data_IF_067975912565
#
_entry.id   IF_067975912565
#
_cell.length_a   1.000
_cell.length_b   1.000
_cell.length_c   1.000
_cell.angle_alpha   90.00
_cell.angle_beta   90.00
_cell.angle_gamma   90.00
#
_symmetry.space_group_name_H-M   'P 1'
#
loop_
_entity.id
_entity.type
_entity.pdbx_description
1 polymer ?
#
# COMPACT_ATOMS: atom_id res chain seq x y z
N UNK A 1 41.42 -25.32 20.77
CA UNK A 1 40.16 -25.06 21.17
C UNK A 1 39.22 -26.04 20.61
N UNK A 2 38.68 -27.18 20.97
CA UNK A 2 37.26 -27.33 20.67
C UNK A 2 36.32 -27.36 21.05
N UNK A 3 35.36 -26.06 20.13
CA UNK A 3 34.04 -26.67 20.46
C UNK A 3 33.25 -27.40 20.61
N UNK A 4 32.41 -27.76 21.74
CA UNK A 4 31.19 -28.95 21.98
C UNK A 4 30.36 -28.07 22.02
N UNK A 5 29.34 -29.17 20.83
CA UNK A 5 28.04 -28.66 19.88
C UNK A 5 26.94 -29.03 21.60
N UNK A 6 25.91 -28.52 21.36
CA UNK A 6 24.78 -29.00 22.79
C UNK A 6 24.19 -29.99 22.12
N UNK A 7 24.13 -30.81 22.80
CA UNK A 7 23.50 -32.19 22.57
C UNK A 7 22.20 -32.01 22.00
N UNK A 8 21.48 -32.19 20.96
CA UNK A 8 20.27 -32.35 19.85
C UNK A 8 19.46 -32.98 20.95
N UNK A 9 19.31 -34.16 21.37
CA UNK A 9 18.77 -34.86 22.26
C UNK A 9 17.79 -34.10 23.17
N UNK A 10 17.83 -33.11 23.90
CA UNK A 10 17.25 -31.97 24.63
C UNK A 10 16.13 -31.20 24.00
N UNK A 11 16.70 -30.72 22.66
CA UNK A 11 16.02 -30.51 21.41
C UNK A 11 14.72 -31.15 20.87
N UNK A 12 15.15 -32.40 20.61
CA UNK A 12 14.15 -33.62 19.97
C UNK A 12 12.98 -33.79 21.38
N UNK A 13 13.45 -33.56 22.33
CA UNK A 13 12.53 -33.87 23.37
C UNK A 13 11.84 -32.59 23.93
N UNK A 14 12.06 -31.68 24.04
CA UNK A 14 11.62 -30.13 24.29
C UNK A 14 10.41 -30.63 23.16
N UNK A 15 10.55 -30.35 21.99
CA UNK A 15 9.47 -30.63 20.37
C UNK A 15 8.96 -31.49 21.25
N UNK A 16 8.99 -32.77 20.97
CA UNK A 16 8.09 -34.12 21.47
C UNK A 16 6.93 -33.56 22.67
N UNK A 17 7.95 -32.53 23.87
CA UNK A 17 7.13 -32.71 25.12
C UNK A 17 6.06 -31.51 24.77
N UNK A 18 6.89 -30.24 23.87
CA UNK A 18 5.64 -29.37 22.96
C UNK A 18 4.55 -29.92 22.42
N UNK A 19 5.00 -30.50 21.44
CA UNK A 19 3.92 -31.47 20.46
C UNK A 19 2.58 -32.13 21.38
N UNK A 20 3.04 -32.75 22.40
CA UNK A 20 2.09 -33.64 23.53
C UNK A 20 1.62 -32.50 24.04
N UNK A 21 1.86 -31.26 24.75
CA UNK A 21 1.23 -30.72 25.70
C UNK A 21 0.60 -29.75 25.03
N UNK A 22 0.81 -29.61 23.46
CA UNK A 22 0.20 -29.17 22.30
C UNK A 22 -1.32 -30.06 22.06
N UNK A 23 -1.22 -31.41 21.54
CA UNK A 23 -2.10 -31.98 21.75
C UNK A 23 -3.21 -32.01 22.63
N UNK A 24 -2.89 -32.13 24.13
CA UNK A 24 -3.28 -32.25 25.23
C UNK A 24 -3.83 -30.60 25.42
N UNK A 25 -3.13 -29.78 25.40
CA UNK A 25 -4.35 -28.56 25.66
C UNK A 25 -5.09 -28.41 23.90
N UNK A 26 -5.02 -28.95 23.48
CA UNK A 26 -5.55 -28.75 21.55
C UNK A 26 -7.20 -29.67 22.04
N UNK A 27 -6.68 -31.29 22.52
CA UNK A 27 -7.73 -31.68 22.92
C UNK A 27 -8.76 -31.74 24.39
N UNK A 28 -7.81 -30.83 25.36
CA UNK A 28 -8.87 -30.07 26.38
C UNK A 28 -9.63 -28.94 25.90
N UNK A 29 -9.18 -27.90 25.24
CA UNK A 29 -10.04 -27.21 24.42
C UNK A 29 -10.70 -27.36 23.77
N UNK A 30 -10.91 -28.59 22.71
CA UNK A 30 -11.62 -28.97 22.37
C UNK A 30 -13.01 -29.79 23.45
N UNK A 31 -12.75 -29.68 24.78
CA UNK A 31 -13.49 -30.32 25.66
C UNK A 31 -14.47 -29.47 26.12
N UNK A 32 -13.24 -28.71 26.37
CA UNK A 32 -14.65 -27.21 26.61
C UNK A 32 -15.26 -27.02 25.60
N UNK A 33 -14.83 -26.36 24.50
CA UNK A 33 -15.42 -26.16 23.14
C UNK A 33 -16.69 -26.93 23.01
N UNK A 34 -16.82 -28.26 23.18
CA UNK A 34 -17.73 -29.11 23.42
C UNK A 34 -18.98 -28.81 24.44
N UNK A 35 -18.86 -28.53 25.36
CA UNK A 35 -19.54 -27.85 26.43
C UNK A 35 -20.03 -26.12 25.85
N UNK A 36 -19.75 -25.44 25.30
CA UNK A 36 -19.80 -24.60 24.39
C UNK A 36 -20.93 -24.57 23.58
N UNK A 37 -22.55 -24.21 23.15
CA UNK A 37 -23.62 -24.67 22.92
C UNK A 37 -23.70 -24.61 21.55
N UNK A 38 -24.69 -25.55 21.00
CA UNK A 38 -25.00 -26.00 20.08
C UNK A 38 -24.91 -25.54 18.54
N UNK A 39 -24.80 -24.36 18.86
CA UNK A 39 -24.39 -23.41 17.15
C UNK A 39 -22.96 -23.31 17.12
N UNK A 40 -21.76 -23.68 17.93
CA UNK A 40 -20.72 -23.89 16.95
C UNK A 40 -20.14 -24.68 16.88
N UNK A 41 -21.21 -26.35 16.91
CA UNK A 41 -21.29 -27.58 16.30
C UNK A 41 -20.53 -27.56 14.65
N UNK A 42 -21.64 -26.82 13.77
CA UNK A 42 -21.03 -26.95 12.57
C UNK A 42 -19.70 -26.37 12.50
N UNK A 43 -19.30 -25.09 12.51
CA UNK A 43 -18.38 -24.55 12.70
C UNK A 43 -17.19 -25.52 13.55
N UNK A 44 -17.55 -26.27 14.03
CA UNK A 44 -16.35 -26.72 14.81
C UNK A 44 -15.99 -28.20 13.79
N UNK A 45 -17.05 -28.90 13.32
CA UNK A 45 -17.42 -29.74 12.09
C UNK A 45 -16.12 -29.53 10.77
N UNK A 46 -16.63 -28.29 10.39
CA UNK A 46 -15.93 -27.54 9.30
C UNK A 46 -14.00 -27.05 9.31
N UNK A 47 -14.08 -26.80 10.64
CA UNK A 47 -12.74 -26.66 11.00
C UNK A 47 -11.92 -28.09 10.82
N UNK A 48 -12.54 -29.00 12.00
CA UNK A 48 -11.67 -30.15 11.94
C UNK A 48 -11.62 -31.34 10.71
N UNK A 49 -12.82 -30.77 9.46
CA UNK A 49 -12.48 -31.50 7.99
C UNK A 49 -11.50 -30.26 7.21
N UNK A 50 -11.31 -28.94 7.32
CA UNK A 50 -10.42 -28.32 6.79
C UNK A 50 -9.34 -28.65 7.25
N UNK A 51 -8.41 -28.99 8.32
CA UNK A 51 -7.82 -29.21 8.87
C UNK A 51 -7.15 -30.92 8.32
N UNK A 52 -7.97 -31.62 8.55
CA UNK A 52 -8.26 -32.99 7.97
C UNK A 52 -7.87 -33.06 6.20
N UNK A 53 -8.11 -32.18 5.88
CA UNK A 53 -8.14 -31.93 4.36
C UNK A 53 -6.54 -31.38 3.71
N UNK A 54 -5.84 -30.55 4.57
CA UNK A 54 -4.75 -30.08 4.56
C UNK A 54 -3.51 -30.73 5.23
N UNK A 55 -3.55 -31.68 6.08
CA UNK A 55 -3.01 -32.86 6.74
C UNK A 55 -2.53 -33.93 5.83
N UNK A 56 -3.85 -34.80 4.52
CA UNK A 56 -3.67 -35.47 3.37
C UNK A 56 -4.33 -37.05 4.10
N UNK A 57 -5.34 -36.71 4.79
CA UNK A 57 -5.89 -37.88 5.39
C UNK A 57 -7.14 -37.89 4.70
N UNK A 58 -7.80 -37.48 4.23
CA UNK A 58 -8.79 -37.96 3.04
C UNK A 58 -8.66 -37.56 1.63
N UNK A 59 -9.30 -38.33 0.51
CA UNK A 59 -9.37 -38.88 -0.57
C UNK A 59 -10.50 -38.72 -1.27
N UNK A 60 -11.82 -38.06 -0.67
CA UNK A 60 -12.77 -38.16 -1.02
C UNK A 60 -13.36 -36.25 -0.69
N UNK A 61 -12.79 -34.98 -1.65
CA UNK A 61 -12.79 -34.17 -1.80
C UNK A 61 -13.76 -33.43 -2.68
N UNK A 62 -14.53 -32.77 -2.32
CA UNK A 62 -15.36 -32.23 -3.96
C UNK A 62 -14.25 -31.06 -4.82
N UNK A 63 -13.94 -31.64 -6.27
CA UNK A 63 -12.94 -30.40 -6.98
C UNK A 63 -13.91 -29.70 -7.21
N UNK A 64 -13.18 -28.05 -7.15
CA UNK A 64 -13.74 -27.12 -8.16
C UNK A 64 -13.34 -27.16 -9.79
N UNK A 65 -14.62 -26.81 -10.19
CA UNK A 65 -13.92 -26.54 -12.06
C UNK A 65 -13.09 -26.13 -12.32
N UNK A 66 -12.45 -26.40 -13.22
CA UNK A 66 -11.02 -26.02 -13.71
C UNK A 66 -10.71 -24.55 -14.18
N UNK A 67 -12.31 -24.05 -14.35
CA UNK A 67 -12.13 -22.61 -14.93
C UNK A 67 -12.19 -21.77 -13.62
N UNK A 68 -12.60 -22.55 -12.95
CA UNK A 68 -12.67 -21.64 -11.80
C UNK A 68 -11.46 -21.42 -10.93
N UNK A 69 -10.94 -22.60 -10.63
CA UNK A 69 -9.17 -22.59 -10.16
C UNK A 69 -8.50 -21.44 -10.94
N UNK A 70 -8.57 -21.85 -12.74
CA UNK A 70 -7.59 -20.86 -13.42
C UNK A 70 -8.24 -19.04 -13.01
N UNK A 71 -9.33 -19.17 -12.63
CA UNK A 71 -10.48 -17.38 -12.31
C UNK A 71 -9.52 -17.13 -11.42
N UNK A 72 -9.56 -17.63 -10.35
CA UNK A 72 -8.64 -17.37 -8.88
C UNK A 72 -7.18 -17.23 -8.54
N UNK A 73 -6.24 -18.09 -9.95
CA UNK A 73 -5.07 -17.79 -10.38
C UNK A 73 -4.93 -16.32 -11.14
N UNK A 74 -5.33 -16.00 -11.77
CA UNK A 74 -5.47 -14.83 -12.68
C UNK A 74 -6.21 -13.88 -11.89
N UNK A 75 -7.42 -13.48 -10.84
CA UNK A 75 -7.65 -12.63 -9.98
C UNK A 75 -6.17 -12.45 -8.77
N UNK A 76 -5.42 -13.11 -8.33
CA UNK A 76 -4.43 -12.83 -7.53
C UNK A 76 -3.40 -12.58 -8.01
N UNK A 77 -2.75 -13.20 -9.42
CA UNK A 77 -2.11 -12.06 -10.14
C UNK A 77 -2.36 -10.78 -10.03
N UNK A 78 -3.37 -10.61 -10.64
CA UNK A 78 -4.10 -9.31 -10.43
C UNK A 78 -4.02 -8.10 -9.23
N UNK A 79 -4.53 -9.02 -8.40
CA UNK A 79 -3.75 -8.13 -7.14
C UNK A 79 -2.89 -8.10 -6.68
N UNK A 80 -2.10 -8.68 -6.86
CA UNK A 80 -0.09 -8.75 -6.74
C UNK A 80 -0.02 -7.40 -7.44
N UNK A 81 -0.15 -7.50 -8.88
CA UNK A 81 -0.17 -6.28 -9.66
C UNK A 81 -0.37 -4.91 -9.51
N UNK A 82 -1.53 -5.38 -8.69
CA UNK A 82 -2.22 -3.78 -8.48
C UNK A 82 -1.36 -3.10 -6.79
N UNK A 83 -0.95 -4.47 -6.11
CA UNK A 83 -0.50 -4.20 -4.80
C UNK A 83 1.37 -3.25 -5.15
N UNK A 84 1.84 -4.09 -6.00
CA UNK A 84 3.09 -4.16 -6.53
C UNK A 84 3.40 -2.52 -7.38
N UNK A 85 2.22 -1.83 -8.20
CA UNK A 85 2.06 -0.87 -8.57
C UNK A 85 1.94 0.67 -7.40
N UNK A 86 0.87 0.42 -6.57
CA UNK A 86 0.97 0.98 -5.69
C UNK A 86 1.90 0.92 -4.69
N UNK A 87 2.52 0.52 -4.34
CA UNK A 87 3.82 0.50 -3.30
C UNK A 87 4.97 1.24 -4.16
N UNK A 88 5.09 1.47 -5.44
CA UNK A 88 5.77 2.55 -6.17
C UNK A 88 4.81 3.80 -6.17
N UNK A 89 3.76 3.72 -6.54
CA UNK A 89 3.24 5.17 -6.64
C UNK A 89 2.41 5.35 -5.78
N UNK A 90 2.24 5.28 -4.60
CA UNK A 90 2.45 5.44 -3.31
C UNK A 90 3.45 6.81 -2.84
N UNK A 91 5.08 6.43 -3.34
CA UNK A 91 5.88 7.24 -2.97
C UNK A 91 5.49 9.00 -3.23
N UNK A 92 4.40 9.02 -4.60
CA UNK A 92 3.81 10.50 -4.61
C UNK A 92 2.84 11.36 -3.53
N UNK A 93 2.86 10.34 -2.36
CA UNK A 93 1.85 11.00 -1.68
C UNK A 93 3.21 11.98 -0.64
N UNK A 94 4.47 11.54 -0.91
CA UNK A 94 5.70 11.95 -0.11
C UNK A 94 6.08 13.04 -0.47
N UNK A 95 5.45 14.62 -0.44
CA UNK A 95 6.41 15.59 -1.26
C UNK A 95 7.77 15.75 -1.10
N UNK A 96 8.56 15.17 -0.34
CA UNK A 96 9.85 15.05 -0.59
C UNK A 96 10.52 13.64 -1.14
N UNK A 97 9.65 13.10 -1.92
CA UNK A 97 10.65 11.86 -2.29
C UNK A 97 11.43 12.28 -3.25
N UNK A 98 11.79 13.50 -4.13
CA UNK A 98 12.25 13.85 -4.93
C UNK A 98 13.97 14.11 -4.53
N UNK A 99 13.55 14.68 -2.95
CA UNK A 99 14.95 15.57 -2.13
C UNK A 99 14.48 14.72 -1.18
N UNK A 100 15.25 13.41 -0.99
CA UNK A 100 15.10 12.79 0.75
C UNK A 100 16.20 13.68 1.39
N UNK A 101 15.29 14.15 2.31
CA UNK A 101 16.09 14.60 3.74
C UNK A 101 17.43 14.37 4.12
N UNK A 102 18.68 15.27 3.67
CA UNK A 102 20.00 15.14 3.73
C UNK A 102 19.91 15.42 5.28
N UNK A 103 19.96 14.51 6.26
CA UNK A 103 20.11 14.74 8.23
C UNK A 103 20.60 15.75 8.30
N UNK A 104 21.18 17.10 7.46
CA UNK A 104 21.78 17.77 7.86
C UNK A 104 20.93 19.50 7.85
N UNK A 105 19.95 19.50 6.91
CA UNK A 105 19.47 20.42 6.38
C UNK A 105 17.75 20.30 7.57
N UNK A 106 17.63 18.80 7.36
CA UNK A 106 16.19 19.40 8.75
C UNK A 106 16.33 19.53 10.11
N UNK A 107 18.16 19.50 10.58
CA UNK A 107 18.17 19.66 11.85
C UNK A 107 18.21 21.22 12.24
N UNK A 108 18.68 21.91 11.28
CA UNK A 108 18.40 23.48 11.11
C UNK A 108 17.47 23.64 10.99
N UNK A 109 16.11 23.64 10.50
CA UNK A 109 14.83 23.46 10.33
C UNK A 109 14.06 23.52 11.58
N UNK A 110 14.24 22.66 11.84
CA UNK A 110 13.69 22.18 13.49
C UNK A 110 14.62 22.79 14.66
N UNK A 111 15.82 23.24 14.55
CA UNK A 111 16.24 24.40 15.71
C UNK A 111 15.56 25.73 15.47
N UNK A 112 15.11 26.28 14.58
CA UNK A 112 14.98 27.35 14.30
C UNK A 112 13.53 27.49 14.82
N UNK A 113 12.61 26.23 14.71
CA UNK A 113 11.54 26.01 14.88
C UNK A 113 10.87 26.48 16.49
N UNK A 114 12.25 25.55 17.11
CA UNK A 114 12.16 25.29 18.27
C UNK A 114 12.32 26.56 18.94
N UNK A 115 13.13 27.39 18.75
CA UNK A 115 13.94 28.87 19.48
C UNK A 115 12.87 29.68 19.22
N UNK A 116 12.02 29.78 18.09
CA UNK A 116 10.86 30.69 17.86
C UNK A 116 9.87 29.97 18.94
N UNK A 117 9.48 28.77 18.85
CA UNK A 117 8.54 28.32 20.00
C UNK A 117 9.16 28.85 21.09
N UNK A 118 10.05 28.71 21.88
CA UNK A 118 10.77 29.14 22.62
C UNK A 118 10.90 30.06 23.12
N UNK A 119 11.27 31.12 22.05
CA UNK A 119 11.25 32.51 22.39
C UNK A 119 9.56 33.08 22.69
N UNK A 120 8.94 32.26 21.48
CA UNK A 120 7.55 32.93 22.10
C UNK A 120 6.63 32.67 23.57
N UNK A 121 7.08 30.96 23.92
CA UNK A 121 6.43 31.10 25.17
C UNK A 121 7.24 31.64 26.29
N UNK A 122 8.54 32.01 25.87
CA UNK A 122 9.27 33.32 27.26
C UNK A 122 8.57 34.54 26.94
N UNK A 123 8.39 34.87 26.16
CA UNK A 123 7.60 36.60 25.71
C UNK A 123 5.97 36.24 26.00
N UNK A 124 5.38 35.27 25.96
CA UNK A 124 4.19 35.49 26.89
C UNK A 124 3.79 35.28 28.09
N UNK A 125 3.38 36.51 28.81
CA UNK A 125 3.16 36.90 30.00
C UNK A 125 1.41 36.57 30.57
N UNK A 126 0.41 35.96 29.74
CA UNK A 126 -0.60 35.55 30.12
C UNK A 126 -1.04 33.62 29.48
N UNK A 127 -1.79 33.21 30.46
CA UNK A 127 -2.29 31.58 29.81
C UNK A 127 -2.95 31.90 28.54
N UNK A 128 -3.70 32.94 28.29
CA UNK A 128 -4.54 32.93 26.49
C UNK A 128 -3.13 33.33 25.59
N UNK A 129 -1.96 34.01 26.21
CA UNK A 129 -1.22 34.28 24.91
C UNK A 129 -0.18 32.83 24.87
N UNK A 130 0.06 31.81 25.80
CA UNK A 130 0.63 30.71 25.61
C UNK A 130 -0.07 29.81 25.07
N UNK A 131 -1.36 29.88 25.03
CA UNK A 131 -2.34 28.99 23.70
C UNK A 131 -2.38 29.58 22.52
N UNK A 132 -2.38 30.76 22.79
CA UNK A 132 -1.58 31.21 21.16
C UNK A 132 -0.61 30.94 20.69
N UNK A 133 0.22 31.05 21.26
CA UNK A 133 1.57 30.98 20.29
C UNK A 133 1.87 29.45 20.34
N UNK A 134 1.39 28.13 20.92
CA UNK A 134 1.01 26.89 20.81
C UNK A 134 -0.05 26.49 19.67
N UNK A 135 -0.36 27.34 19.28
CA UNK A 135 -1.67 26.95 18.17
C UNK A 135 -1.81 27.94 17.40
N UNK A 136 -0.95 29.41 16.95
CA UNK A 136 -0.37 30.00 15.60
C UNK A 136 0.59 28.69 15.20
N UNK A 137 0.63 28.74 13.94
CA UNK A 137 1.24 28.40 12.80
C UNK A 137 2.59 29.14 13.08
N UNK A 138 3.71 28.81 12.87
CA UNK A 138 4.99 29.67 13.64
C UNK A 138 4.93 30.46 11.83
N UNK A 139 5.07 31.66 11.88
CA UNK A 139 5.59 32.11 10.58
C UNK A 139 6.31 31.39 9.22
N UNK A 140 7.74 30.97 10.20
CA UNK A 140 8.25 29.60 9.82
C UNK A 140 7.57 28.78 9.00
N UNK A 141 5.86 28.16 9.10
CA UNK A 141 4.58 27.34 8.79
C UNK A 141 3.70 28.48 7.71
N UNK A 142 3.72 29.38 7.52
CA UNK A 142 2.95 30.20 6.35
C UNK A 142 3.92 30.29 5.58
N UNK A 143 5.73 30.45 5.64
CA UNK A 143 6.62 30.32 4.28
C UNK A 143 6.53 29.31 3.61
N UNK A 144 6.17 27.45 4.23
CA UNK A 144 6.49 26.64 3.56
C UNK A 144 6.67 26.26 2.22
N UNK A 145 7.97 27.01 1.65
CA UNK A 145 8.50 26.48 -0.03
C UNK A 145 8.15 25.21 0.27
N UNK A 146 7.78 24.50 -0.50
CA UNK A 146 7.36 22.97 -0.90
C UNK A 146 8.67 22.43 -0.38
N UNK A 147 8.56 21.24 0.10
CA UNK A 147 9.75 20.27 -0.15
C UNK A 147 10.24 19.36 -1.39
N UNK A 148 9.71 19.71 -2.64
CA UNK A 148 10.45 19.29 -3.48
C UNK A 148 11.39 19.40 -3.81
N UNK A 149 12.68 18.22 -4.64
CA UNK A 149 14.09 19.17 -5.36
C UNK A 149 14.09 20.63 -5.98
N UNK A 150 13.13 21.09 -7.16
CA UNK A 150 12.84 21.84 -7.63
C UNK A 150 12.73 23.28 -6.73
N UNK A 151 11.67 23.30 -5.86
CA UNK A 151 11.42 23.99 -5.27
C UNK A 151 12.61 24.32 -4.10
N UNK A 152 13.32 23.64 -3.29
CA UNK A 152 14.42 23.62 -2.53
C UNK A 152 15.62 23.88 -3.68
N UNK A 153 16.07 23.67 -4.62
CA UNK A 153 17.00 24.54 -5.55
C UNK A 153 16.58 25.56 -5.74
N UNK A 154 15.31 26.17 -6.53
CA UNK A 154 15.24 28.17 -6.93
C UNK A 154 15.03 28.58 -5.59
N UNK A 155 15.11 28.24 -4.20
CA UNK A 155 15.14 28.73 -2.77
C UNK A 155 16.47 28.69 -2.62
N UNK A 156 17.62 27.81 -3.23
CA UNK A 156 18.84 28.17 -2.64
C UNK A 156 19.77 28.56 -3.91
N UNK A 157 19.42 28.99 -5.19
CA UNK A 157 19.67 29.85 -6.05
C UNK A 157 19.18 31.28 -5.80
N UNK A 158 17.85 31.68 -5.67
CA UNK A 158 17.49 32.80 -4.82
C UNK A 158 18.81 33.46 -3.56
N UNK A 159 19.01 32.47 -2.59
CA UNK A 159 19.92 32.71 -1.58
C UNK A 159 20.77 33.49 -1.94
N UNK A 160 21.96 32.10 -2.97
CA UNK A 160 23.38 32.65 -3.09
C UNK A 160 23.06 33.99 -4.33
N UNK A 161 21.89 34.38 -5.00
CA UNK A 161 22.29 35.30 -5.87
C UNK A 161 22.13 36.82 -4.40
N UNK A 162 21.36 37.02 -3.58
CA UNK A 162 21.31 37.71 -2.53
C UNK A 162 22.85 38.06 -1.80
N UNK A 163 23.58 37.10 -1.84
CA UNK A 163 24.91 36.74 -1.24
C UNK A 163 25.84 37.35 -1.87
N UNK A 164 25.53 37.20 -3.19
CA UNK A 164 26.15 38.03 -4.23
C UNK A 164 26.03 39.16 -4.89
N UNK A 165 24.87 39.87 -4.30
CA UNK A 165 24.51 41.23 -4.37
C UNK A 165 24.98 42.38 -3.59
N UNK A 166 24.61 41.17 -2.54
CA UNK A 166 25.12 42.29 -1.33
C UNK A 166 27.03 42.09 -1.38
N UNK A 167 27.74 41.18 -1.65
CA UNK A 167 29.15 41.31 -1.67
C UNK A 167 29.68 42.07 -2.91
N UNK A 168 29.24 42.66 -4.12
CA UNK A 168 29.46 43.17 -5.36
C UNK A 168 28.76 44.42 -4.97
N UNK A 169 28.20 45.23 -3.77
CA UNK A 169 27.46 46.43 -3.94
C UNK A 169 26.42 46.45 -4.98
N UNK A 170 25.59 45.57 -4.72
CA UNK A 170 24.50 45.47 -5.58
C UNK A 170 24.56 45.83 -7.31
N UNK A 171 25.37 45.29 -7.68
CA UNK A 171 25.86 45.60 -9.37
C UNK A 171 25.38 44.00 -9.57
N UNK A 172 24.43 44.26 -10.76
CA UNK A 172 23.46 42.83 -11.03
C UNK A 172 24.51 42.58 -12.54
N UNK A 173 25.32 41.81 -12.38
CA UNK A 173 26.01 41.25 -13.34
C UNK A 173 25.93 39.72 -14.02
N UNK A 174 25.86 39.31 -14.74
CA UNK A 174 25.41 38.20 -15.52
C UNK A 174 25.00 36.88 -14.85
N UNK A 175 25.70 36.53 -13.63
CA UNK A 175 25.56 35.51 -13.40
C UNK A 175 25.00 35.45 -11.90
N UNK A 176 24.58 36.69 -11.78
CA UNK A 176 23.13 36.92 -10.78
C UNK A 176 22.00 37.15 -10.94
N UNK A 177 21.70 37.31 -12.61
CA UNK A 177 20.68 37.24 -13.57
C UNK A 177 20.48 36.25 -13.74
N UNK A 178 21.37 34.84 -14.25
CA UNK A 178 20.77 33.54 -14.09
C UNK A 178 20.83 33.04 -13.71
N UNK A 179 20.80 33.15 -12.29
CA UNK A 179 20.50 32.67 -10.97
C UNK A 179 19.24 33.17 -10.93
N UNK A 180 19.00 34.18 -11.01
CA UNK A 180 17.43 34.32 -10.99
C UNK A 180 16.29 33.90 -11.77
N UNK A 181 16.87 34.02 -12.57
CA UNK A 181 16.01 32.86 -14.02
C UNK A 181 16.01 32.00 -14.25
N UNK A 182 16.91 30.94 -13.68
CA UNK A 182 17.26 29.33 -13.08
C UNK A 182 16.34 29.40 -11.93
N UNK A 183 16.22 30.31 -10.98
CA UNK A 183 15.30 29.58 -9.08
C UNK A 183 14.01 30.31 -10.12
N UNK A 184 13.32 31.25 -11.14
CA UNK A 184 12.20 31.16 -11.29
C UNK A 184 11.47 30.04 -11.98
N UNK A 185 12.01 29.58 -12.96
CA UNK A 185 11.76 28.38 -14.05
C UNK A 185 12.00 26.82 -12.64
N UNK A 186 12.96 26.87 -12.34
CA UNK A 186 12.96 25.87 -11.17
C UNK A 186 11.78 25.99 -9.63
N UNK A 187 11.41 27.36 -9.57
CA UNK A 187 10.10 27.12 -8.98
C UNK A 187 8.63 26.49 -9.50
N UNK A 188 8.71 27.00 -10.76
CA UNK A 188 7.36 26.51 -11.85
C UNK A 188 7.31 24.94 -12.21
N UNK A 189 8.34 24.66 -12.43
CA UNK A 189 8.61 23.01 -12.68
C UNK A 189 8.85 22.58 -10.97
N UNK A 190 8.43 23.07 -9.85
CA UNK A 190 8.21 22.64 -8.70
C UNK A 190 6.68 22.05 -8.49
N UNK A 191 6.09 23.61 -9.00
CA UNK A 191 5.00 23.74 -8.78
C UNK A 191 3.65 22.67 -9.89
N UNK A 192 4.68 22.56 -11.11
CA UNK A 192 4.27 21.55 -12.08
C UNK A 192 4.07 19.65 -11.29
N UNK A 193 4.80 19.98 -10.97
CA UNK A 193 5.32 18.39 -9.94
C UNK A 193 4.50 18.42 -9.36
N UNK A 194 4.10 19.33 -8.38
CA UNK A 194 3.27 19.17 -7.30
C UNK A 194 1.43 18.98 -7.82
N UNK A 195 1.53 19.52 -8.95
CA UNK A 195 0.13 19.40 -9.75
C UNK A 195 -0.24 17.51 -10.00
N UNK A 196 1.21 17.43 -10.69
CA UNK A 196 1.25 15.54 -11.87
C UNK A 196 1.18 14.88 -10.25
N UNK A 197 1.73 15.28 -8.99
CA UNK A 197 1.99 14.06 -7.53
C UNK A 197 0.27 14.19 -7.46
N UNK A 198 -0.67 15.39 -7.26
CA UNK A 198 -1.79 15.57 -7.17
C UNK A 198 -2.47 14.60 -7.71
N UNK A 199 -2.42 14.58 -8.92
CA UNK A 199 -3.35 13.90 -10.10
C UNK A 199 -3.16 12.29 -9.92
N UNK A 200 -2.31 12.18 -9.91
CA UNK A 200 -1.34 10.59 -9.73
C UNK A 200 -2.25 10.00 -8.50
N UNK A 201 -1.99 10.82 -7.04
CA UNK A 201 -3.07 10.39 -6.48
C UNK A 201 -4.20 10.33 -5.99
N UNK A 202 -4.73 11.54 -6.71
CA UNK A 202 -6.40 11.50 -6.82
C UNK A 202 -7.07 10.21 -7.99
N UNK A 203 -6.37 10.56 -9.45
CA UNK A 203 -6.86 9.73 -10.26
C UNK A 203 -6.28 8.39 -10.55
N UNK A 204 -4.95 8.16 -10.00
CA UNK A 204 -4.57 6.74 -10.00
C UNK A 204 -4.86 6.28 -8.21
N UNK A 205 -3.74 6.26 -7.48
CA UNK A 205 -3.35 5.49 -6.44
C UNK A 205 -4.86 5.37 -5.61
N UNK A 206 -5.52 6.55 -5.16
CA UNK A 206 -6.98 6.41 -4.58
C UNK A 206 -7.98 5.16 -5.54
N UNK A 207 -7.97 5.26 -6.55
CA UNK A 207 -8.44 4.30 -7.62
C UNK A 207 -8.04 2.72 -7.16
N UNK A 208 -6.80 2.61 -7.51
CA UNK A 208 -6.12 1.16 -7.14
C UNK A 208 -6.53 1.30 -5.49
N UNK A 209 -6.54 1.54 -4.78
CA UNK A 209 -6.94 1.54 -3.49
C UNK A 209 -8.21 1.09 -3.10
N UNK A 210 -9.39 1.69 -4.01
CA UNK A 210 -10.48 1.44 -3.92
C UNK A 210 -10.56 0.24 -4.64
N UNK A 211 -10.28 -0.41 -5.50
CA UNK A 211 -10.10 -1.71 -6.23
C UNK A 211 -9.27 -2.76 -5.03
N UNK A 212 -8.67 -2.47 -4.49
CA UNK A 212 -8.23 -3.31 -4.00
C UNK A 212 -8.62 -3.33 -2.09
N UNK A 213 -9.59 -2.74 -1.53
CA UNK A 213 -10.23 -2.34 -0.66
C UNK A 213 -11.59 -2.60 -0.78
N UNK A 214 -12.12 -2.50 -1.94
CA UNK A 214 -13.77 -3.04 -1.96
C UNK A 214 -13.99 -4.08 -2.91
N UNK A 215 -13.68 -4.26 -4.40
CA UNK A 215 -13.93 -5.23 -5.59
C UNK A 215 -12.98 -6.53 -4.78
N UNK A 216 -11.79 -6.58 -4.43
CA UNK A 216 -11.00 -7.14 -4.11
C UNK A 216 -11.45 -8.30 -3.06
N UNK A 217 -12.26 -7.72 -1.98
CA UNK A 217 -12.38 -7.64 -0.60
C UNK A 217 -13.75 -8.63 -0.67
N UNK A 218 -14.81 -7.62 -1.55
CA UNK A 218 -15.71 -8.57 -2.42
C UNK A 218 -15.55 -9.62 -2.80
N UNK A 219 -14.68 -9.77 -3.60
CA UNK A 219 -14.76 -11.21 -4.49
C UNK A 219 -14.06 -12.06 -3.77
N UNK A 220 -12.77 -11.48 -2.83
CA UNK A 220 -12.30 -12.21 -1.74
C UNK A 220 -13.69 -13.80 -0.92
N UNK A 221 -14.49 -12.17 -0.50
CA UNK A 221 -15.29 -12.72 0.20
C UNK A 221 -16.72 -13.83 -0.51
N UNK A 222 -16.98 -13.77 -2.02
CA UNK A 222 -17.59 -15.06 -2.68
C UNK A 222 -16.68 -16.36 -2.36
N UNK A 223 -15.07 -16.03 -2.94
CA UNK A 223 -14.34 -17.56 -2.72
C UNK A 223 -14.63 -18.22 -1.59
N UNK A 224 -14.66 -17.18 -0.54
CA UNK A 224 -14.43 -17.59 0.82
C UNK A 224 -16.00 -18.13 1.07
N UNK A 225 -17.18 -18.04 0.88
CA UNK A 225 -18.27 -18.65 1.02
C UNK A 225 -18.24 -19.97 0.04
N UNK A 226 -17.90 -19.81 -0.93
CA UNK A 226 -17.75 -21.19 -2.41
C UNK A 226 -16.64 -22.22 -1.43
N UNK A 227 -15.98 -22.47 -0.49
CA UNK A 227 -14.86 -23.10 0.27
C UNK A 227 -15.84 -23.42 1.21
N UNK A 228 -16.43 -22.20 1.98
CA UNK A 228 -17.44 -22.57 3.30
C UNK A 228 -18.43 -23.55 2.66
N UNK A 229 -19.22 -23.33 1.57
CA UNK A 229 -20.33 -24.24 1.26
C UNK A 229 -19.72 -25.59 0.58
N UNK A 230 -18.65 -25.44 -0.20
CA UNK A 230 -17.79 -26.85 -0.26
C UNK A 230 -17.60 -28.15 0.85
N UNK A 231 -16.69 -27.16 1.72
CA UNK A 231 -16.48 -27.93 3.34
C UNK A 231 -17.85 -28.21 3.68
N UNK A 232 -19.39 -27.71 3.46
CA UNK A 232 -20.70 -28.10 3.75
C UNK A 232 -21.11 -29.40 3.32
N UNK A 233 -20.89 -29.44 2.06
CA UNK A 233 -21.36 -30.51 1.18
C UNK A 233 -20.24 -31.61 1.35
N UNK A 234 -19.65 -31.60 1.56
CA UNK A 234 -18.72 -32.46 1.52
C UNK A 234 -19.18 -32.48 2.84
N UNK A 235 -18.61 -32.79 4.23
CA UNK A 235 -19.47 -32.66 5.74
C UNK A 235 -20.53 -33.73 5.41
N UNK A 236 -21.92 -33.09 4.41
CA UNK A 236 -22.87 -34.17 5.07
C UNK A 236 -22.66 -35.30 4.00
N UNK A 237 -22.02 -35.19 2.75
CA UNK A 237 -21.85 -36.77 2.31
C UNK A 237 -21.14 -37.26 2.96
N UNK A 238 -19.88 -36.75 3.61
CA UNK A 238 -19.43 -37.93 5.04
C UNK A 238 -19.80 -38.63 5.55
N UNK A 239 -21.10 -37.56 6.26
CA UNK A 239 -21.77 -38.11 7.16
C UNK A 239 -22.86 -39.43 6.67
N UNK A 240 -23.12 -39.34 5.40
CA UNK A 240 -24.36 -39.99 4.60
C UNK A 240 -23.62 -41.66 4.48
N UNK A 241 -22.02 -41.51 4.03
CA UNK A 241 -21.59 -42.38 3.46
C UNK A 241 -20.74 -43.54 4.94
N UNK A 242 -21.02 -42.62 6.10
CA UNK A 242 -20.75 -43.37 7.27
C UNK A 242 -22.22 -44.20 7.91
N UNK A 243 -22.68 -43.73 7.45
CA UNK A 243 -24.34 -43.96 7.75
C UNK A 243 -24.62 -45.26 7.08
N UNK A 244 -24.21 -45.45 5.23
CA UNK A 244 -24.01 -46.43 4.51
C UNK A 244 -23.05 -47.55 4.67
N UNK A 245 -21.94 -47.31 5.65
CA UNK A 245 -20.43 -48.12 5.24
C UNK A 245 -20.41 -49.13 4.16
N UNK A 246 -20.71 -48.31 3.24
CA UNK A 246 -20.27 -49.25 2.09
C UNK A 246 -21.93 -50.30 1.55
N UNK A 247 -22.15 -50.16 1.88
CA UNK A 247 -24.07 -50.53 1.47
C UNK A 247 -24.68 -49.18 1.07
N UNK A 248 -25.00 -48.95 -0.08
CA UNK A 248 -25.43 -47.99 -1.39
C UNK A 248 -27.38 -48.53 -0.88
N UNK A 249 -27.65 -49.69 -0.42
CA UNK A 249 -28.89 -50.00 0.00
C UNK A 249 -29.73 -49.69 1.06
N UNK A 250 -28.89 -49.06 2.01
CA UNK A 250 -29.40 -48.45 3.60
C UNK A 250 -30.32 -47.16 3.16
N UNK A 251 -31.06 -47.17 3.47
CA UNK A 251 -32.10 -45.97 3.58
C UNK A 251 -31.14 -45.03 4.40
N UNK A 252 -31.43 -43.74 3.56
CA UNK A 252 -30.87 -42.52 3.92
C UNK A 252 -31.85 -41.39 4.85
N UNK A 253 -31.71 -41.44 5.98
CA UNK A 253 -32.95 -40.51 6.78
C UNK A 253 -33.29 -39.37 5.84
N UNK A 254 -34.36 -38.81 5.77
CA UNK A 254 -35.19 -37.99 4.56
C UNK A 254 -34.33 -36.75 4.79
N UNK A 255 -34.31 -36.21 6.12
CA UNK A 255 -33.33 -35.08 6.95
C UNK A 255 -31.88 -34.51 6.02
N UNK A 256 -31.31 -36.03 5.92
CA UNK A 256 -30.03 -36.25 5.82
C UNK A 256 -29.97 -35.80 4.06
N UNK A 257 -31.26 -36.64 3.40
CA UNK A 257 -31.05 -36.11 2.03
C UNK A 257 -31.26 -34.84 1.76
N UNK A 258 -32.37 -34.26 2.09
CA UNK A 258 -32.61 -33.21 2.04
C UNK A 258 -31.93 -31.85 2.39
N UNK A 259 -30.90 -32.28 2.87
CA UNK A 259 -29.64 -31.19 3.47
C UNK A 259 -28.76 -31.17 2.69
N UNK A 260 -27.89 -32.50 2.19
CA UNK A 260 -27.61 -32.44 1.11
C UNK A 260 -27.72 -32.15 -0.07
N UNK A 261 -29.17 -32.33 -1.08
CA UNK A 261 -29.36 -30.98 -1.92
C UNK A 261 -29.68 -29.75 -1.58
N UNK A 262 -29.96 -28.89 -0.58
CA UNK A 262 -29.78 -27.72 0.25
C UNK A 262 -28.25 -27.26 -0.09
N UNK A 263 -27.25 -28.31 0.51
CA UNK A 263 -26.29 -27.75 0.45
C UNK A 263 -25.31 -27.71 -1.20
N UNK A 264 -25.92 -29.27 -2.16
CA UNK A 264 -25.33 -28.86 -3.33
C UNK A 264 -25.51 -27.74 -4.27
N UNK A 265 -26.92 -27.03 -3.61
CA UNK A 265 -27.76 -26.11 -4.63
C UNK A 265 -27.10 -24.64 -3.76
N UNK A 266 -26.52 -24.30 -2.50
CA UNK A 266 -25.69 -23.46 -1.86
C UNK A 266 -24.49 -23.62 -2.49
N UNK A 267 -23.57 -24.42 -2.82
CA UNK A 267 -22.52 -24.34 -3.55
C UNK A 267 -22.48 -24.11 -4.87
N UNK A 268 -23.85 -24.42 -5.52
CA UNK A 268 -23.66 -24.09 -6.85
C UNK A 268 -23.81 -22.58 -6.99
N UNK A 269 -24.38 -22.03 -6.27
CA UNK A 269 -24.89 -20.48 -6.13
C UNK A 269 -23.65 -19.91 -5.47
N UNK A 270 -23.18 -20.58 -4.60
CA UNK A 270 -21.95 -19.73 -4.32
C UNK A 270 -20.59 -19.37 -5.10
N UNK A 271 -20.68 -20.51 -5.87
CA UNK A 271 -19.55 -20.55 -7.08
C UNK A 271 -19.99 -19.29 -8.47
N UNK A 272 -21.17 -19.81 -8.54
CA UNK A 272 -21.80 -18.95 -9.76
C UNK A 272 -21.68 -16.99 -9.90
N UNK A 273 -21.90 -16.87 -8.40
CA UNK A 273 -21.78 -15.56 -7.68
C UNK A 273 -20.05 -15.22 -7.67
N UNK A 274 -19.54 -15.78 -7.08
CA UNK A 274 -17.70 -15.98 -7.23
C UNK A 274 -17.31 -16.15 -8.37
N UNK A 275 -17.82 -16.58 -9.75
CA UNK A 275 -17.16 -16.52 -11.02
C UNK A 275 -17.55 -15.53 -11.69
N UNK A 276 -18.83 -15.07 -11.46
CA UNK A 276 -19.55 -13.54 -12.05
C UNK A 276 -18.66 -12.77 -11.65
N UNK A 277 -18.35 -12.48 -9.97
CA UNK A 277 -17.23 -11.25 -9.38
C UNK A 277 -15.85 -11.43 -10.14
N UNK A 278 -15.38 -12.47 -10.05
CA UNK A 278 -13.88 -12.69 -10.61
C UNK A 278 -13.92 -12.06 -11.82
N UNK A 279 -15.15 -12.67 -12.53
CA UNK A 279 -15.00 -12.28 -14.44
C UNK A 279 -15.33 -10.64 -14.67
N UNK A 280 -15.75 -9.95 -13.78
CA UNK A 280 -16.36 -8.33 -13.45
C UNK A 280 -14.83 -7.93 -13.38
N UNK A 281 -14.12 -8.54 -12.17
CA UNK A 281 -12.92 -7.59 -11.78
C UNK A 281 -11.31 -7.98 -12.74
N UNK A 282 -11.65 -9.12 -13.52
CA UNK A 282 -10.18 -9.69 -14.69
C UNK A 282 -10.41 -9.18 -15.64
N UNK A 283 -11.87 -8.04 -15.97
CA UNK A 283 -11.75 -7.08 -17.59
C UNK A 283 -11.04 -6.06 -17.23
N UNK A 284 -10.14 -6.18 -18.26
CA UNK A 284 -9.17 -5.41 -18.96
C UNK A 284 -9.29 -3.74 -18.99
N UNK A 285 -10.49 -3.80 -18.84
CA UNK A 285 -11.04 -1.88 -19.23
C UNK A 285 -10.45 -1.22 -18.20
N UNK A 286 -10.53 -1.96 -17.31
CA UNK A 286 -10.27 -0.73 -16.06
C UNK A 286 -8.84 -0.49 -15.60
N UNK A 287 -8.14 -1.73 -15.54
CA UNK A 287 -6.89 -1.69 -15.43
C UNK A 287 -6.22 -0.84 -16.79
N UNK A 288 -6.37 -1.20 -17.83
CA UNK A 288 -5.82 -0.23 -19.02
C UNK A 288 -6.33 0.96 -19.08
N UNK A 289 -7.50 1.54 -18.48
CA UNK A 289 -7.62 2.83 -18.64
C UNK A 289 -7.08 3.53 -17.06
N UNK A 290 -6.75 3.31 -15.79
CA UNK A 290 -6.07 3.43 -15.05
C UNK A 290 -4.35 3.97 -15.36
N UNK A 291 -3.73 2.89 -16.34
CA UNK A 291 -2.56 2.76 -16.93
C UNK A 291 -2.48 4.11 -17.88
N UNK A 292 -3.31 3.46 -18.94
CA UNK A 292 -3.68 5.24 -19.56
C UNK A 292 -3.67 6.31 -18.57
N UNK A 293 -4.37 6.65 -18.20
CA UNK A 293 -4.20 8.19 -17.24
C UNK A 293 -3.09 8.15 -16.42
N UNK A 294 -2.61 7.19 -15.61
CA UNK A 294 -1.50 7.75 -15.33
C UNK A 294 -0.23 7.73 -16.10
N UNK A 295 -0.07 7.44 -17.44
CA UNK A 295 0.84 7.97 -18.44
C UNK A 295 0.52 9.05 -19.31
N UNK A 296 -0.81 9.39 -19.21
CA UNK A 296 -0.97 10.93 -19.56
C UNK A 296 -0.71 11.82 -18.62
N UNK A 297 -0.97 11.89 -17.68
CA UNK A 297 -0.95 12.48 -16.12
C UNK A 297 0.78 12.42 -16.08
N UNK A 298 1.70 12.07 -16.28
CA UNK A 298 3.29 11.84 -16.45
C UNK A 298 3.83 12.24 -17.77
N UNK A 299 3.23 12.43 -19.25
CA UNK A 299 3.44 12.96 -20.51
C UNK A 299 3.00 14.59 -20.28
N UNK A 300 1.81 14.97 -19.92
CA UNK A 300 1.42 16.07 -19.47
C UNK A 300 3.16 17.04 -18.32
N UNK A 301 2.82 15.93 -17.36
CA UNK A 301 4.27 17.53 -16.74
C UNK A 301 5.39 17.06 -17.81
N UNK A 302 5.71 16.05 -18.41
CA UNK A 302 7.64 16.59 -18.89
C UNK A 302 6.77 17.24 -20.09
N UNK A 303 5.78 17.25 -20.89
CA UNK A 303 6.01 18.52 -21.38
C UNK A 303 5.32 20.08 -20.95
N UNK A 304 5.27 20.60 -19.85
CA UNK A 304 5.08 21.18 -19.05
C UNK A 304 6.72 21.30 -18.87
N UNK A 305 7.54 20.95 -18.68
CA UNK A 305 8.84 20.64 -18.28
C UNK A 305 9.87 21.32 -19.58
N UNK A 306 9.37 20.72 -20.40
CA UNK A 306 10.16 21.08 -22.01
C UNK A 306 10.11 22.46 -22.20
N UNK A 307 8.66 22.57 -21.91
CA UNK A 307 8.68 24.54 -22.05
C UNK A 307 9.32 25.25 -21.78
N UNK A 308 8.70 24.96 -20.38
CA UNK A 308 9.94 25.83 -19.41
C UNK A 308 11.29 25.67 -19.52
N UNK A 309 11.71 24.54 -19.41
CA UNK A 309 13.04 24.79 -20.13
C UNK A 309 13.83 25.63 -20.90
N UNK A 310 12.98 24.81 -21.98
CA UNK A 310 13.11 25.95 -23.74
C UNK A 310 13.32 27.26 -23.36
N UNK A 311 12.31 27.62 -22.45
CA UNK A 311 12.62 29.17 -21.90
C UNK A 311 13.31 29.27 -20.99
N UNK A 312 13.87 28.76 -20.61
CA UNK A 312 15.30 28.79 -19.56
C UNK A 312 16.26 29.52 -20.58
N UNK A 313 16.59 27.96 -21.16
CA UNK A 313 17.48 27.90 -22.90
C UNK A 313 17.64 29.55 -22.96
N UNK A 314 16.63 29.49 -23.79
CA UNK A 314 16.49 30.63 -24.48
C UNK A 314 16.84 32.39 -23.91
N UNK A 315 16.06 32.43 -22.33
CA UNK A 315 16.83 33.20 -21.68
C UNK A 315 18.23 33.91 -21.34
N UNK A 316 19.03 32.55 -21.12
CA UNK A 316 20.20 32.17 -20.77
C UNK A 316 21.07 32.67 -21.74
N UNK A 317 21.25 32.03 -23.02
CA UNK A 317 21.61 32.80 -24.32
C UNK A 317 21.73 33.97 -24.52
N UNK A 318 20.53 34.51 -24.10
CA UNK A 318 20.51 36.08 -23.92
C UNK A 318 20.79 37.01 -23.13
N UNK A 319 21.78 36.14 -21.91
CA UNK A 319 22.43 37.19 -21.28
C UNK A 319 23.76 37.36 -21.87
N UNK A 320 24.51 38.66 -21.81
CA UNK A 320 25.85 39.19 -22.13
C UNK A 320 26.82 38.38 -21.12
N UNK A 321 27.62 38.10 -22.01
CA UNK A 321 28.80 37.60 -21.00
C UNK A 321 29.66 38.59 -21.25
N UNK A 322 30.42 39.39 -20.60
CA UNK A 322 31.47 40.07 -19.99
C UNK A 322 32.26 39.64 -20.72
N UNK A 323 33.05 39.09 -21.99
CA UNK A 323 34.03 39.35 -22.26
C UNK A 323 34.84 40.27 -21.95
N UNK A 324 35.84 40.16 -20.96
CA UNK A 324 36.95 40.92 -20.85
C UNK A 324 37.51 40.75 -21.43
N UNK A 325 37.57 42.14 -22.50
CA UNK A 325 38.28 42.25 -24.04
C UNK A 325 39.68 42.51 -23.39
N UNK A 326 40.59 41.15 -23.00
CA UNK A 326 42.07 41.46 -23.03
C UNK A 326 42.81 41.68 -24.57
N UNK A 327 42.12 42.18 -24.98
CA UNK A 327 43.02 43.11 -26.39
C UNK A 327 42.91 44.44 -26.18
N UNK A 328 43.68 45.08 -25.33
CA UNK A 328 44.43 46.43 -25.64
C UNK A 328 45.72 46.48 -24.76
N UNK A 329 47.29 46.22 -25.04
CA UNK A 329 48.25 46.37 -24.90
C UNK A 329 49.09 47.79 -24.95
#
# INVERSE_FOLDING_TARGET
MSFKFPDLSSLQQTLSKTSEQLQQTFQEGLKEASQLNDNLSPIFKRTQRSLQEKFGQIDDVSELPKEYIELEKKIDSLKNFYKKILIITEQYEIESYDYPPNLRESFSDYTKIINEKFHGLAAATSTSELENVLTTPSESAASNIPKTFHHTLSKVLKSNREVLLNSQNDEDNSLTKALLKISEIEFKIGDERLEQDKLIITEFNNKIKKILNEEFVKTNNFRKQVEISRLNFDTIRAEIKAIQKGDETVEIPDKLSKNLENSEDELVHATELAVESMKKLINPLESVNLLKVFTKIQLNYYKSVTDELTTLVDQLDALPIDEDDEDDK
#
